data_IF_412994690479
#
_entry.id   IF_412994690479
#
_cell.length_a   1.000
_cell.length_b   1.000
_cell.length_c   1.000
_cell.angle_alpha   90.00
_cell.angle_beta   90.00
_cell.angle_gamma   90.00
#
_symmetry.space_group_name_H-M   'P 1'
#
loop_
_entity.id
_entity.type
_entity.pdbx_description
1 polymer ?
#
# COMPACT_ATOMS: atom_id res chain seq x y z
N UNK A 1 61.00 5.82 8.00
CA UNK A 1 60.50 7.12 7.44
C UNK A 1 59.10 7.07 8.75
N UNK A 2 59.04 7.95 9.49
CA UNK A 2 57.74 7.87 10.80
C UNK A 2 56.63 9.12 10.28
N UNK A 3 55.64 8.39 9.75
CA UNK A 3 54.58 8.96 9.38
C UNK A 3 54.00 10.03 10.25
N UNK A 4 53.83 10.96 9.96
CA UNK A 4 52.93 12.41 10.97
C UNK A 4 52.09 11.95 11.12
N UNK A 5 51.58 12.42 11.96
CA UNK A 5 49.64 12.50 12.56
C UNK A 5 49.34 13.50 11.38
N UNK A 6 49.58 14.07 10.54
CA UNK A 6 49.31 15.30 9.12
C UNK A 6 48.85 14.40 8.42
N UNK A 7 49.88 13.24 7.93
CA UNK A 7 49.69 12.50 6.77
C UNK A 7 48.53 11.78 6.90
N UNK A 8 48.20 10.82 7.94
CA UNK A 8 47.17 10.20 8.30
C UNK A 8 45.77 10.48 8.32
N UNK A 9 45.69 12.25 8.87
CA UNK A 9 44.84 12.92 9.00
C UNK A 9 44.18 13.51 7.90
N UNK A 10 44.94 13.64 6.58
CA UNK A 10 45.04 14.06 5.22
C UNK A 10 44.61 13.04 4.30
N UNK A 11 44.88 11.69 4.62
CA UNK A 11 44.77 10.48 3.77
C UNK A 11 43.02 10.32 4.33
N UNK A 12 43.38 10.24 5.55
CA UNK A 12 41.63 10.12 6.05
C UNK A 12 40.95 10.98 5.77
N UNK A 13 40.76 12.30 5.54
CA UNK A 13 40.33 12.96 5.07
C UNK A 13 39.70 13.03 3.18
N UNK A 14 40.94 12.81 2.43
CA UNK A 14 41.00 12.26 0.88
C UNK A 14 40.14 11.30 0.93
N UNK A 15 40.45 10.02 1.78
CA UNK A 15 39.12 8.71 1.54
C UNK A 15 37.55 9.59 1.99
N UNK A 16 37.16 9.99 2.46
CA UNK A 16 36.17 10.37 3.27
C UNK A 16 35.45 11.43 1.93
N UNK A 17 36.54 12.40 1.66
CA UNK A 17 35.96 12.84 0.44
C UNK A 17 35.44 12.02 -1.11
N UNK A 18 36.37 11.40 -1.28
CA UNK A 18 36.32 10.48 -2.45
C UNK A 18 34.61 9.55 -2.12
N UNK A 19 34.96 8.72 -0.64
CA UNK A 19 33.31 7.76 -0.87
C UNK A 19 32.07 9.15 -0.90
N UNK A 20 31.86 10.42 -0.55
CA UNK A 20 31.30 11.08 -0.58
C UNK A 20 31.18 11.67 -1.98
N UNK A 21 32.24 11.94 -2.61
CA UNK A 21 31.82 12.03 -4.30
C UNK A 21 30.99 10.86 -5.08
N UNK A 22 31.48 9.78 -4.48
CA UNK A 22 31.10 8.34 -4.99
C UNK A 22 29.91 8.11 -4.91
N UNK A 23 29.29 8.63 -3.48
CA UNK A 23 27.73 8.71 -3.17
C UNK A 23 27.28 9.17 -3.89
N UNK A 24 27.87 10.64 -3.81
CA UNK A 24 26.88 11.74 -4.45
C UNK A 24 26.61 11.24 -6.08
N UNK A 25 27.29 11.01 -6.62
CA UNK A 25 27.62 10.04 -8.30
C UNK A 25 26.58 9.13 -8.52
N UNK A 26 26.62 8.56 -7.52
CA UNK A 26 25.11 7.21 -7.59
C UNK A 26 24.39 8.00 -7.21
N UNK A 27 24.02 8.25 -6.18
CA UNK A 27 22.76 9.44 -5.79
C UNK A 27 22.30 9.81 -7.32
N UNK A 28 22.92 10.95 -7.90
CA UNK A 28 22.56 11.83 -8.83
C UNK A 28 22.10 10.37 -10.42
N UNK A 29 22.85 9.21 -10.65
CA UNK A 29 22.99 8.66 -11.43
C UNK A 29 21.35 7.94 -10.98
N UNK A 30 21.10 7.17 -9.64
CA UNK A 30 19.81 6.75 -9.69
C UNK A 30 18.58 7.78 -9.71
N UNK A 31 18.81 8.89 -9.38
CA UNK A 31 17.39 10.16 -9.71
C UNK A 31 17.77 10.12 -10.78
N UNK A 32 18.62 10.16 -12.19
CA UNK A 32 18.34 10.09 -13.54
C UNK A 32 17.82 9.30 -13.81
N UNK A 33 18.26 8.00 -13.55
CA UNK A 33 17.56 6.90 -13.80
C UNK A 33 16.25 6.50 -13.43
N UNK A 34 15.65 7.21 -12.65
CA UNK A 34 14.39 7.01 -12.24
C UNK A 34 13.68 8.11 -12.97
N UNK A 35 14.07 8.81 -13.42
CA UNK A 35 13.09 10.11 -14.25
C UNK A 35 13.06 9.85 -15.57
N UNK A 36 14.16 9.07 -16.11
CA UNK A 36 14.07 8.17 -17.75
C UNK A 36 14.15 6.47 -17.69
N UNK A 37 13.54 5.82 -16.73
CA UNK A 37 13.24 5.05 -16.76
C UNK A 37 11.78 4.57 -17.61
N UNK A 38 12.26 4.29 -18.63
CA UNK A 38 11.16 3.44 -19.23
C UNK A 38 10.70 2.20 -18.70
N UNK A 39 9.19 2.18 -18.18
CA UNK A 39 8.69 1.02 -17.17
C UNK A 39 8.99 -0.24 -17.83
N UNK A 40 9.09 -0.70 -16.80
CA UNK A 40 9.64 -2.58 -17.06
C UNK A 40 8.71 -2.94 -17.61
N UNK A 41 7.78 -2.81 -18.57
CA UNK A 41 7.03 -4.21 -19.12
C UNK A 41 6.52 -3.35 -20.13
N UNK A 42 6.87 -3.41 -21.37
CA UNK A 42 6.63 -2.55 -22.79
C UNK A 42 4.61 -2.39 -22.86
N UNK A 43 4.35 -1.93 -22.18
CA UNK A 43 2.70 -1.82 -22.58
C UNK A 43 2.30 -0.69 -21.25
N UNK A 44 1.38 0.09 -22.23
CA UNK A 44 0.53 1.03 -21.26
C UNK A 44 0.33 0.43 -19.65
N UNK A 45 0.92 1.49 -19.01
CA UNK A 45 0.34 1.31 -17.50
C UNK A 45 -1.32 0.81 -17.15
N UNK A 46 -1.29 -0.18 -16.93
CA UNK A 46 -2.47 -0.71 -16.42
C UNK A 46 -2.93 -0.07 -15.03
N UNK A 47 -3.56 0.81 -15.41
CA UNK A 47 -4.46 1.52 -13.81
C UNK A 47 -5.34 0.68 -13.47
N UNK A 48 -5.57 0.10 -12.05
CA UNK A 48 -6.53 -0.42 -11.81
C UNK A 48 -7.58 0.39 -10.77
N UNK A 49 -8.49 0.37 -11.01
CA UNK A 49 -9.58 1.44 -10.30
C UNK A 49 -10.45 0.32 -9.74
N UNK A 50 -10.65 0.33 -8.44
CA UNK A 50 -10.95 -0.25 -7.05
C UNK A 50 -12.60 0.74 -7.29
N UNK A 51 -13.84 -0.10 -8.08
CA UNK A 51 -14.96 0.48 -7.85
C UNK A 51 -15.71 -0.25 -6.93
N UNK A 52 -16.47 0.51 -5.90
CA UNK A 52 -17.13 0.08 -4.81
C UNK A 52 -18.46 -0.32 -5.66
N UNK A 53 -19.14 -1.52 -5.13
CA UNK A 53 -20.18 -1.95 -5.90
C UNK A 53 -21.81 -1.12 -5.57
N UNK A 54 -21.34 -0.30 -4.43
CA UNK A 54 -22.45 0.69 -3.99
C UNK A 54 -22.40 1.77 -5.06
N UNK A 55 -21.55 2.29 -6.11
CA UNK A 55 -21.61 3.09 -6.68
C UNK A 55 -22.29 2.64 -8.08
N UNK A 56 -22.67 1.49 -8.02
CA UNK A 56 -22.78 0.95 -9.65
C UNK A 56 -24.34 1.72 -10.14
N UNK A 57 -24.77 1.76 -11.48
CA UNK A 57 -26.08 2.40 -11.20
C UNK A 57 -26.91 0.89 -11.03
N UNK A 58 -28.39 1.57 -10.51
CA UNK A 58 -29.43 0.37 -10.16
C UNK A 58 -29.39 -1.06 -11.35
N UNK A 59 -29.27 -0.53 -12.70
CA UNK A 59 -29.16 -1.40 -13.78
C UNK A 59 -27.87 -2.49 -13.71
N UNK A 60 -26.72 -1.82 -13.64
CA UNK A 60 -25.69 -2.39 -13.33
C UNK A 60 -25.44 -3.35 -11.96
N UNK A 61 -26.18 -3.12 -11.32
CA UNK A 61 -26.29 -3.40 -10.22
C UNK A 61 -27.23 -5.08 -10.19
N UNK A 62 -28.44 -4.46 -10.84
CA UNK A 62 -29.61 -5.54 -11.04
C UNK A 62 -28.47 -6.62 -12.44
N UNK A 63 -27.68 -6.17 -13.28
CA UNK A 63 -27.23 -7.03 -14.08
C UNK A 63 -26.35 -8.06 -13.51
N UNK A 64 -25.43 -7.31 -12.02
CA UNK A 64 -24.58 -8.05 -11.53
C UNK A 64 -25.06 -9.04 -10.23
N UNK A 65 -26.63 -8.62 -9.53
CA UNK A 65 -27.24 -9.81 -8.97
C UNK A 65 -27.63 -10.45 -9.73
N UNK A 66 -28.10 -10.65 -10.91
CA UNK A 66 -28.67 -11.57 -11.37
C UNK A 66 -27.65 -12.53 -12.66
N UNK A 67 -26.65 -11.83 -12.04
CA UNK A 67 -25.03 -12.72 -12.47
C UNK A 67 -24.88 -13.78 -12.10
N UNK A 68 -25.22 -13.40 -10.59
CA UNK A 68 -25.19 -14.32 -9.22
C UNK A 68 -26.04 -14.78 -9.41
N UNK A 69 -27.52 -14.62 -9.65
CA UNK A 69 -28.68 -15.76 -9.92
C UNK A 69 -28.98 -16.60 -10.64
N UNK A 70 -28.12 -16.57 -11.57
CA UNK A 70 -28.17 -17.73 -12.95
C UNK A 70 -28.33 -18.66 -12.41
N UNK A 71 -29.17 -19.71 -12.47
CA UNK A 71 -29.40 -20.84 -11.99
C UNK A 71 -27.99 -21.72 -12.69
N UNK A 72 -27.71 -22.50 -11.76
CA UNK A 72 -26.49 -23.56 -12.12
C UNK A 72 -26.68 -24.13 -13.24
N UNK A 73 -25.28 -23.67 -14.07
CA UNK A 73 -25.07 -24.46 -16.17
C UNK A 73 -26.28 -25.28 -15.78
N UNK A 74 -27.00 -26.12 -15.86
CA UNK A 74 -27.17 -26.93 -16.52
C UNK A 74 -26.03 -27.69 -17.47
N UNK A 75 -25.56 -28.93 -17.00
CA UNK A 75 -25.20 -29.33 -17.03
C UNK A 75 -25.08 -30.23 -18.57
N UNK A 76 -24.44 -29.28 -19.06
CA UNK A 76 -24.39 -29.75 -20.37
C UNK A 76 -23.77 -31.23 -19.82
N UNK A 77 -23.89 -32.25 -20.57
CA UNK A 77 -23.41 -33.50 -20.15
C UNK A 77 -22.39 -33.47 -20.93
N UNK A 78 -21.28 -33.17 -19.69
CA UNK A 78 -19.67 -33.86 -20.27
C UNK A 78 -20.25 -34.88 -20.64
N UNK A 79 -20.67 -34.93 -21.98
CA UNK A 79 -19.48 -36.45 -22.68
C UNK A 79 -18.52 -37.11 -22.65
N UNK A 80 -17.79 -37.26 -21.68
CA UNK A 80 -16.76 -38.22 -21.54
C UNK A 80 -16.49 -38.36 -22.70
N UNK A 81 -15.22 -37.34 -23.79
CA UNK A 81 -14.81 -37.96 -24.72
C UNK A 81 -13.54 -39.46 -23.98
N UNK A 82 -14.42 -40.27 -24.09
CA UNK A 82 -13.96 -41.64 -24.38
C UNK A 82 -12.71 -41.52 -24.90
N UNK A 83 -11.71 -41.80 -24.59
CA UNK A 83 -10.57 -42.33 -26.05
C UNK A 83 -12.03 -43.02 -27.36
N UNK A 84 -11.21 -42.67 -28.38
CA UNK A 84 -12.23 -43.17 -29.69
C UNK A 84 -11.64 -44.69 -29.80
N UNK A 85 -12.88 -45.35 -29.11
CA UNK A 85 -13.03 -47.13 -29.06
C UNK A 85 -13.73 -46.90 -30.37
N UNK A 86 -12.98 -47.93 -31.76
CA UNK A 86 -13.52 -48.65 -32.75
C UNK A 86 -15.03 -47.72 -32.89
N UNK A 87 -14.43 -46.49 -33.80
CA UNK A 87 -15.33 -46.90 -34.93
C UNK A 87 -14.65 -47.57 -36.42
N UNK A 88 -15.88 -49.12 -36.34
CA UNK A 88 -15.73 -49.64 -37.15
C UNK A 88 -14.84 -49.07 -38.43
N UNK A 89 -13.72 -49.86 -38.60
CA UNK A 89 -13.00 -50.17 -40.10
C UNK A 89 -13.80 -50.58 -40.75
N UNK A 90 -14.75 -50.22 -41.56
CA UNK A 90 -14.88 -50.96 -43.40
C UNK A 90 -14.11 -51.63 -43.74
N UNK A 91 -14.58 -53.26 -43.38
CA UNK A 91 -13.91 -54.13 -44.17
C UNK A 91 -12.88 -53.99 -45.45
N UNK A 92 -11.71 -53.90 -45.55
CA UNK A 92 -11.17 -53.65 -46.85
C UNK A 92 -10.36 -55.29 -46.81
N UNK A 93 -10.31 -55.74 -47.77
CA UNK A 93 -10.30 -57.32 -48.06
C UNK A 93 -8.69 -56.95 -48.23
N UNK A 94 -7.74 -58.10 -47.38
CA UNK A 94 -5.92 -57.63 -47.42
C UNK A 94 -5.84 -58.12 -49.13
N UNK A 95 -4.75 -57.22 -49.71
CA UNK A 95 -4.35 -57.73 -51.02
C UNK A 95 -3.72 -58.82 -51.19
N UNK A 96 -3.96 -59.99 -51.90
CA UNK A 96 -3.76 -61.06 -52.35
C UNK A 96 -2.07 -61.38 -52.16
N UNK A 97 -1.64 -62.27 -51.31
CA UNK A 97 -0.50 -62.22 -51.44
C UNK A 97 0.21 -62.78 -52.26
N UNK A 98 1.28 -62.09 -52.41
CA UNK A 98 1.81 -62.95 -53.76
C UNK A 98 2.38 -64.07 -53.27
N UNK A 99 2.02 -65.22 -54.85
CA UNK A 99 2.62 -66.44 -54.41
C UNK A 99 3.92 -66.88 -53.89
N UNK A 100 4.35 -67.79 -53.09
CA UNK A 100 6.03 -67.50 -52.96
C UNK A 100 6.43 -68.57 -53.76
N UNK A 101 7.46 -67.64 -54.54
CA UNK A 101 8.37 -67.91 -55.71
C UNK A 101 8.77 -69.33 -54.86
N UNK A 102 9.48 -70.25 -55.69
CA UNK A 102 9.73 -71.20 -55.41
C UNK A 102 11.22 -71.09 -55.06
N UNK A 103 11.90 -71.02 -53.93
CA UNK A 103 13.30 -70.90 -53.91
C UNK A 103 14.07 -72.14 -54.00
N UNK A 104 15.00 -72.21 -54.95
CA UNK A 104 16.15 -73.51 -55.76
C UNK A 104 16.63 -73.79 -53.92
N UNK A 105 16.47 -75.09 -53.87
CA UNK A 105 17.03 -76.17 -52.49
C UNK A 105 18.63 -75.84 -53.21
N UNK A 106 18.88 -75.24 -52.21
CA UNK A 106 20.30 -75.32 -52.23
C UNK A 106 20.51 -75.47 -50.68
N UNK A 107 20.63 -76.97 -50.12
CA UNK A 107 20.78 -77.66 -49.05
C UNK A 107 22.47 -76.87 -48.41
N UNK A 108 22.39 -76.19 -47.34
CA UNK A 108 23.21 -76.22 -46.17
C UNK A 108 22.47 -76.00 -44.67
N UNK A 109 21.75 -77.29 -44.18
CA UNK A 109 20.79 -77.19 -43.00
C UNK A 109 21.80 -77.07 -41.87
N UNK A 110 21.94 -76.08 -41.10
CA UNK A 110 22.66 -75.34 -40.06
C UNK A 110 21.72 -76.97 -39.11
N UNK A 111 23.17 -77.71 -38.72
CA UNK A 111 22.78 -78.61 -38.03
C UNK A 111 21.52 -77.89 -36.40
N UNK A 112 20.46 -79.14 -36.50
CA UNK A 112 19.29 -78.32 -35.35
C UNK A 112 19.80 -78.78 -34.18
N UNK A 113 19.90 -77.44 -33.72
CA UNK A 113 20.81 -77.41 -32.16
C UNK A 113 19.71 -78.58 -31.23
N UNK A 114 19.94 -79.48 -30.30
CA UNK A 114 19.73 -79.60 -29.51
C UNK A 114 17.96 -79.09 -28.97
N UNK A 115 17.39 -79.94 -28.57
CA UNK A 115 16.04 -79.38 -27.59
C UNK A 115 16.42 -78.80 -26.79
N UNK A 116 16.25 -77.55 -26.62
CA UNK A 116 16.86 -76.32 -25.31
C UNK A 116 16.51 -77.29 -24.35
N UNK A 117 17.65 -77.60 -23.32
CA UNK A 117 17.61 -77.86 -22.10
C UNK A 117 16.30 -77.04 -21.58
N UNK A 118 15.24 -78.16 -20.46
CA UNK A 118 14.39 -77.45 -19.87
C UNK A 118 14.77 -76.45 -19.04
N UNK A 119 14.43 -74.86 -19.66
CA UNK A 119 15.12 -73.53 -18.30
C UNK A 119 15.01 -74.47 -16.93
N UNK A 120 15.85 -74.71 -16.03
CA UNK A 120 15.45 -75.08 -14.75
C UNK A 120 14.55 -73.90 -14.31
N UNK A 121 13.42 -74.19 -13.52
CA UNK A 121 12.18 -73.13 -12.74
C UNK A 121 12.91 -72.74 -11.68
N UNK A 122 12.87 -71.20 -11.76
CA UNK A 122 13.85 -70.37 -10.71
C UNK A 122 13.60 -71.28 -9.55
N UNK A 123 14.19 -71.50 -8.22
CA UNK A 123 13.38 -71.93 -7.20
C UNK A 123 12.54 -71.08 -6.15
N UNK A 124 11.52 -72.10 -6.17
CA UNK A 124 10.39 -71.14 -5.98
C UNK A 124 10.76 -70.40 -4.52
N UNK A 125 11.47 -71.16 -3.44
CA UNK A 125 11.78 -70.52 -2.34
C UNK A 125 12.76 -69.19 -2.25
N UNK A 126 13.87 -68.75 -2.66
CA UNK A 126 14.30 -67.81 -2.99
C UNK A 126 13.27 -66.48 -3.36
N UNK A 127 12.60 -66.91 -4.16
CA UNK A 127 11.76 -65.39 -5.14
C UNK A 127 10.68 -65.08 -3.86
N UNK A 128 10.17 -66.31 -2.72
CA UNK A 128 9.37 -65.79 -1.76
C UNK A 128 10.16 -64.75 -0.80
N UNK A 129 11.52 -65.41 -0.58
CA UNK A 129 12.32 -64.49 0.34
C UNK A 129 12.41 -63.23 0.24
N UNK A 130 13.10 -63.04 -1.32
CA UNK A 130 13.11 -62.18 -1.73
C UNK A 130 11.95 -61.00 -1.78
N UNK A 131 10.48 -61.51 -2.00
CA UNK A 131 9.20 -60.68 -1.78
C UNK A 131 9.46 -60.41 -0.39
N UNK A 132 9.60 -60.94 0.66
CA UNK A 132 9.35 -61.11 2.03
C UNK A 132 10.72 -59.48 2.67
N UNK A 133 11.57 -59.56 1.83
CA UNK A 133 12.55 -58.56 2.13
C UNK A 133 12.08 -57.15 1.25
N UNK A 134 11.78 -57.38 0.32
CA UNK A 134 11.16 -56.09 -0.57
C UNK A 134 10.02 -55.58 0.32
N UNK A 135 9.33 -56.75 0.59
CA UNK A 135 7.75 -56.08 1.39
C UNK A 135 8.24 -55.23 3.21
N UNK A 136 9.02 -56.12 3.86
CA UNK A 136 10.10 -54.98 4.80
C UNK A 136 10.71 -54.28 4.88
N UNK A 137 11.18 -54.10 3.66
CA UNK A 137 11.85 -52.52 3.30
C UNK A 137 10.59 -52.04 3.23
N UNK A 138 10.29 -51.90 2.17
CA UNK A 138 8.82 -51.08 1.83
C UNK A 138 8.06 -50.50 3.14
N UNK A 139 7.61 -51.49 4.09
CA UNK A 139 7.07 -51.08 5.10
C UNK A 139 7.76 -50.07 6.09
N UNK A 140 9.21 -50.48 6.37
CA UNK A 140 10.34 -49.52 6.74
C UNK A 140 10.38 -47.96 6.39
N UNK A 141 10.26 -47.95 5.08
CA UNK A 141 10.28 -46.92 3.99
C UNK A 141 9.15 -46.02 4.87
N UNK A 142 7.78 -46.81 4.52
CA UNK A 142 6.90 -45.56 4.88
C UNK A 142 6.53 -45.38 6.38
N UNK A 143 7.22 -46.10 6.92
CA UNK A 143 7.10 -45.51 8.43
C UNK A 143 8.33 -44.91 8.57
N UNK A 144 9.34 -44.74 8.29
CA UNK A 144 10.53 -43.95 8.32
C UNK A 144 9.48 -42.19 7.74
N UNK A 145 8.84 -42.47 6.33
CA UNK A 145 8.16 -41.05 5.57
C UNK A 145 7.51 -40.61 6.18
N UNK A 146 6.26 -41.71 7.18
CA UNK A 146 5.15 -40.97 7.83
C UNK A 146 6.01 -40.40 9.23
N UNK A 147 6.81 -40.99 9.80
CA UNK A 147 7.64 -39.98 11.15
C UNK A 147 7.89 -38.66 10.90
N UNK A 148 8.80 -38.95 9.71
CA UNK A 148 9.20 -37.05 8.94
C UNK A 148 8.24 -36.32 8.62
N UNK A 149 6.99 -36.86 8.07
CA UNK A 149 5.37 -36.16 7.59
C UNK A 149 5.31 -35.50 9.63
N UNK A 150 4.75 -36.58 10.54
CA UNK A 150 4.54 -36.11 11.13
C UNK A 150 5.59 -35.15 12.03
N UNK A 151 6.46 -34.94 12.20
CA UNK A 151 7.72 -34.30 12.69
C UNK A 151 7.50 -32.65 11.50
N UNK A 152 7.24 -32.58 10.65
CA UNK A 152 7.22 -31.37 9.85
C UNK A 152 5.66 -31.26 10.23
N UNK A 153 5.03 -31.79 10.01
CA UNK A 153 3.71 -31.24 10.67
C UNK A 153 3.92 -30.36 12.25
N UNK A 154 4.37 -31.52 12.66
CA UNK A 154 4.46 -30.69 14.61
C UNK A 154 5.53 -29.54 14.72
N UNK A 155 6.47 -29.60 13.59
CA UNK A 155 7.44 -28.33 13.97
C UNK A 155 6.44 -27.16 13.06
N UNK A 156 5.85 -27.40 12.37
CA UNK A 156 5.11 -26.18 11.18
C UNK A 156 4.35 -25.98 12.08
N UNK A 157 3.29 -26.61 13.10
CA UNK A 157 2.42 -26.08 14.03
C UNK A 157 3.12 -25.34 15.53
N UNK A 158 4.02 -25.65 16.01
CA UNK A 158 4.81 -24.92 16.75
C UNK A 158 5.42 -23.62 15.79
N UNK A 159 5.82 -23.38 14.91
CA UNK A 159 6.01 -22.12 14.37
C UNK A 159 4.98 -21.38 14.29
N UNK A 160 3.80 -21.76 13.57
CA UNK A 160 2.37 -20.77 13.73
C UNK A 160 1.75 -20.49 15.26
N UNK A 161 2.09 -21.20 16.05
CA UNK A 161 2.10 -20.90 17.56
C UNK A 161 3.16 -19.78 18.42
N UNK A 162 4.17 -19.61 17.81
CA UNK A 162 5.13 -19.12 17.56
C UNK A 162 4.83 -17.68 17.24
N UNK A 163 4.65 -17.67 15.79
CA UNK A 163 4.31 -16.47 14.96
C UNK A 163 2.91 -15.73 15.59
N UNK A 164 1.87 -16.62 16.19
CA UNK A 164 0.75 -16.18 16.19
C UNK A 164 0.91 -15.28 18.01
N UNK A 165 1.82 -16.05 18.69
CA UNK A 165 2.14 -15.42 19.78
C UNK A 165 2.66 -14.03 20.28
N UNK A 166 4.40 -14.08 19.04
CA UNK A 166 4.70 -12.71 18.91
C UNK A 166 4.02 -11.68 18.28
N UNK A 167 3.04 -12.01 17.43
CA UNK A 167 1.84 -10.83 16.62
C UNK A 167 1.25 -10.63 18.35
N UNK A 168 0.49 -11.43 18.57
CA UNK A 168 -0.16 -11.00 19.83
C UNK A 168 0.44 -10.47 20.57
N UNK A 169 1.92 -10.21 20.82
CA UNK A 169 2.49 -9.92 22.12
C UNK A 169 2.83 -8.70 21.54
N UNK A 170 3.46 -8.27 19.96
CA UNK A 170 3.50 -6.97 19.15
C UNK A 170 2.23 -5.96 19.28
N UNK A 171 1.12 -7.06 18.77
CA UNK A 171 -0.44 -5.90 19.07
C UNK A 171 -0.52 -5.51 20.19
N UNK A 172 -0.07 -6.36 21.84
CA UNK A 172 -0.21 -5.78 22.61
C UNK A 172 0.60 -4.65 22.97
N UNK A 173 1.68 -4.88 22.92
CA UNK A 173 2.67 -3.63 23.04
C UNK A 173 2.36 -2.22 22.04
N UNK A 174 2.05 -2.39 20.92
CA UNK A 174 1.50 -1.36 19.94
C UNK A 174 0.41 -0.22 21.21
N UNK A 175 -0.51 -1.14 21.43
CA UNK A 175 -1.89 -1.21 22.10
C UNK A 175 -1.50 -0.33 23.27
N UNK A 176 -0.42 -0.98 24.30
CA UNK A 176 -0.20 -0.25 25.51
C UNK A 176 0.95 0.78 25.10
N UNK A 177 1.48 1.04 24.33
CA UNK A 177 2.25 2.36 23.79
C UNK A 177 1.34 3.42 23.23
N UNK A 178 0.49 3.18 22.26
CA UNK A 178 -0.60 4.45 22.02
C UNK A 178 -1.82 4.73 22.89
N UNK A 179 -2.03 3.92 23.91
CA UNK A 179 -2.85 3.94 24.93
C UNK A 179 -1.98 4.95 26.46
N UNK A 180 -0.41 4.98 26.38
CA UNK A 180 0.27 5.57 26.96
C UNK A 180 0.68 7.28 26.72
N UNK A 181 0.34 7.03 25.12
CA UNK A 181 0.33 8.06 24.38
C UNK A 181 -0.37 9.26 24.17
N UNK A 182 -1.46 8.41 24.14
CA UNK A 182 -2.79 8.66 24.20
C UNK A 182 -2.95 9.93 25.71
N UNK A 183 -3.08 9.12 27.26
CA UNK A 183 -2.71 9.44 28.48
C UNK A 183 -2.15 10.80 28.73
N UNK A 184 -0.92 10.78 27.76
CA UNK A 184 0.09 12.02 28.28
C UNK A 184 -0.45 12.90 27.02
N UNK A 185 -0.69 12.74 26.01
CA UNK A 185 -0.71 13.84 25.33
C UNK A 185 -2.34 14.46 25.71
N UNK A 186 -3.49 13.63 26.31
CA UNK A 186 -4.85 14.17 27.35
C UNK A 186 -4.50 14.76 28.62
N UNK A 187 -3.13 14.70 29.68
CA UNK A 187 -2.69 15.58 30.15
C UNK A 187 -1.87 16.42 30.18
N UNK A 188 -1.18 16.58 28.95
CA UNK A 188 -0.65 17.56 28.58
C UNK A 188 -1.87 18.55 28.00
N UNK A 189 -2.88 18.24 26.96
CA UNK A 189 -3.80 19.42 26.61
C UNK A 189 -4.53 19.80 28.08
N UNK A 190 -4.69 18.70 29.18
CA UNK A 190 -5.54 19.63 30.02
C UNK A 190 -4.55 20.35 31.00
N UNK A 191 -3.53 20.14 31.40
CA UNK A 191 -2.29 21.09 31.55
C UNK A 191 -2.18 22.45 30.67
N UNK A 192 -2.28 22.59 29.25
CA UNK A 192 -2.18 23.75 28.74
C UNK A 192 -3.42 24.26 28.59
N UNK A 193 -4.84 24.08 28.79
CA UNK A 193 -5.80 24.47 29.03
C UNK A 193 -6.03 25.05 30.04
N UNK A 194 -5.21 24.78 31.58
CA UNK A 194 -5.52 25.12 32.93
C UNK A 194 -4.04 25.91 32.83
N UNK A 195 -3.37 26.49 32.30
CA UNK A 195 -2.51 27.17 32.37
C UNK A 195 -3.10 28.38 31.23
N UNK A 196 -3.92 28.20 30.24
CA UNK A 196 -4.13 28.94 29.62
C UNK A 196 -5.31 29.98 30.43
N UNK A 197 -6.15 29.14 30.86
CA UNK A 197 -7.18 29.28 31.86
C UNK A 197 -6.61 30.11 33.04
N UNK A 198 -5.70 30.33 33.65
CA UNK A 198 -4.97 30.82 34.70
C UNK A 198 -4.36 31.97 34.27
N UNK A 199 -3.88 32.11 32.93
CA UNK A 199 -3.59 32.94 32.65
C UNK A 199 -4.35 33.98 32.08
N UNK A 200 -5.84 33.70 31.69
CA UNK A 200 -7.23 34.84 31.84
C UNK A 200 -7.57 35.30 32.68
N UNK A 201 -7.44 34.22 34.02
CA UNK A 201 -7.60 34.89 34.71
C UNK A 201 -7.12 35.80 35.60
N UNK A 202 -5.83 35.70 35.65
CA UNK A 202 -4.65 36.89 35.74
C UNK A 202 -4.80 38.37 35.25
N UNK A 203 -5.13 37.84 33.59
CA UNK A 203 -4.98 39.08 32.85
C UNK A 203 -6.24 39.82 32.79
N UNK A 204 -7.71 39.32 33.31
CA UNK A 204 -8.93 40.42 33.69
C UNK A 204 -8.67 40.41 35.07
N UNK A 205 -7.55 40.31 36.44
CA UNK A 205 -7.37 41.21 37.60
C UNK A 205 -6.67 42.00 37.85
N UNK A 206 -5.85 41.82 36.32
CA UNK A 206 -4.65 43.49 36.18
C UNK A 206 -5.66 43.88 35.65
N UNK A 207 -6.29 43.76 34.81
CA UNK A 207 -7.54 44.86 33.62
C UNK A 207 -8.56 45.30 34.92
N UNK A 208 -9.13 44.78 35.78
CA UNK A 208 -9.95 45.22 37.06
C UNK A 208 -9.24 46.01 37.79
N UNK A 209 -7.97 45.38 38.29
CA UNK A 209 -7.03 46.48 39.28
C UNK A 209 -6.54 47.96 38.58
N UNK A 210 -5.95 48.14 36.96
CA UNK A 210 -5.78 49.03 36.41
C UNK A 210 -7.10 49.85 36.29
N UNK A 211 -8.79 48.86 35.93
CA UNK A 211 -9.35 50.33 35.83
C UNK A 211 -10.14 50.83 37.17
N UNK A 212 -9.71 50.04 38.87
CA UNK A 212 -10.00 50.52 39.73
C UNK A 212 -9.18 52.09 39.77
N UNK A 213 -7.96 51.79 39.78
CA UNK A 213 -6.64 53.00 39.63
C UNK A 213 -7.00 54.03 38.95
N UNK A 214 -7.38 53.55 37.85
CA UNK A 214 -7.78 55.20 36.96
C UNK A 214 -9.32 55.44 37.08
N UNK A 215 -10.17 54.62 37.81
CA UNK A 215 -11.24 55.49 38.38
C UNK A 215 -11.13 56.53 39.65
N UNK A 216 -10.18 56.32 40.49
CA UNK A 216 -9.74 57.67 40.96
C UNK A 216 -8.77 58.63 40.50
N UNK A 217 -8.92 58.71 39.21
CA UNK A 217 -7.83 59.86 38.45
C UNK A 217 -8.89 60.42 37.25
N UNK A 218 -9.87 61.36 37.60
CA UNK A 218 -10.41 62.17 37.05
C UNK A 218 -11.58 61.20 36.01
N UNK A 219 -12.78 62.42 36.05
CA UNK A 219 -13.83 61.91 34.64
C UNK A 219 -13.91 62.47 33.09
N UNK A 220 -13.65 61.74 32.35
CA UNK A 220 -13.62 62.26 30.60
C UNK A 220 -14.04 61.45 29.15
N UNK A 221 -15.11 61.37 29.04
CA UNK A 221 -15.02 60.49 27.56
C UNK A 221 -14.39 60.86 26.37
N UNK A 222 -13.40 60.51 26.00
CA UNK A 222 -12.54 60.32 24.93
C UNK A 222 -13.74 58.60 23.74
N UNK A 223 -14.55 59.41 23.16
CA UNK A 223 -15.25 58.37 22.40
C UNK A 223 -13.97 58.23 21.14
N UNK A 224 -13.31 57.80 20.76
CA UNK A 224 -12.78 57.30 19.70
C UNK A 224 -13.41 56.23 19.05
N UNK A 225 -13.93 56.42 18.24
CA UNK A 225 -14.81 56.23 16.81
C UNK A 225 -13.57 55.62 15.51
N UNK A 226 -13.77 54.57 15.47
CA UNK A 226 -13.05 54.08 14.48
C UNK A 226 -12.97 52.74 14.24
N UNK A 227 -14.78 52.24 14.14
CA UNK A 227 -15.50 51.08 13.41
C UNK A 227 -15.74 50.90 12.48
N UNK A 228 -15.11 50.16 11.51
CA UNK A 228 -15.25 49.38 10.60
C UNK A 228 -14.41 49.05 9.49
N UNK A 229 -12.80 49.48 9.75
CA UNK A 229 -11.87 48.73 8.60
C UNK A 229 -11.43 47.34 9.26
N UNK A 230 -11.41 46.73 10.36
CA UNK A 230 -10.99 45.40 11.36
C UNK A 230 -11.44 44.61 10.37
N UNK A 231 -12.70 44.49 10.44
CA UNK A 231 -13.72 43.03 10.70
C UNK A 231 -13.30 42.37 9.04
N UNK A 232 -13.17 42.98 8.64
CA UNK A 232 -12.75 42.07 7.02
C UNK A 232 -10.94 41.80 7.40
N UNK A 233 -10.50 41.94 7.82
CA UNK A 233 -9.08 41.59 7.93
C UNK A 233 -8.91 40.73 8.59
N UNK A 234 -9.50 40.53 9.96
CA UNK A 234 -9.17 39.49 11.40
C UNK A 234 -9.79 38.83 10.57
N UNK A 235 -11.33 38.75 9.73
CA UNK A 235 -12.04 37.31 9.44
C UNK A 235 -11.08 36.52 8.16
N UNK A 236 -10.57 37.73 7.03
CA UNK A 236 -9.64 36.85 6.58
C UNK A 236 -8.15 36.36 7.01
N UNK A 237 -7.85 36.77 8.35
CA UNK A 237 -6.77 36.21 9.12
C UNK A 237 -7.40 34.68 9.87
N UNK A 238 -8.83 34.76 10.40
CA UNK A 238 -9.38 33.67 10.37
C UNK A 238 -9.07 32.51 9.56
N UNK A 239 -9.80 33.11 8.57
CA UNK A 239 -10.21 31.89 7.40
C UNK A 239 -8.31 31.33 7.03
N UNK A 240 -7.89 32.20 6.91
CA UNK A 240 -5.93 31.83 6.62
C UNK A 240 -6.02 30.53 7.78
N UNK A 241 -5.82 30.96 8.86
CA UNK A 241 -5.75 30.04 9.99
C UNK A 241 -6.49 28.67 10.02
N UNK A 242 -7.99 29.16 9.33
CA UNK A 242 -8.12 27.46 8.95
C UNK A 242 -7.67 26.88 8.17
N UNK A 243 -7.50 27.15 7.04
CA UNK A 243 -7.00 26.93 5.62
C UNK A 243 -5.73 26.25 5.94
N UNK A 244 -4.66 26.92 7.07
CA UNK A 244 -3.64 26.49 7.32
C UNK A 244 -3.48 25.25 8.44
N UNK A 245 -4.59 25.32 9.21
CA UNK A 245 -5.00 23.84 9.92
C UNK A 245 -5.05 22.56 9.09
N UNK A 246 -5.77 23.10 8.22
CA UNK A 246 -6.12 21.55 7.31
C UNK A 246 -5.19 21.26 6.42
N UNK A 247 -4.42 22.32 6.25
CA UNK A 247 -3.62 21.92 5.34
C UNK A 247 -2.02 20.81 5.76
N UNK A 248 -1.93 20.23 5.26
CA UNK A 248 -0.52 19.21 5.28
C UNK A 248 0.34 19.95 4.09
N UNK A 249 0.96 21.17 4.55
CA UNK A 249 2.31 22.12 4.41
C UNK A 249 3.36 20.55 3.40
N UNK A 250 3.45 20.64 1.93
CA UNK A 250 4.24 19.86 1.76
C UNK A 250 5.78 20.85 2.31
N UNK A 251 6.99 19.69 2.28
CA UNK A 251 8.30 20.09 2.60
C UNK A 251 9.72 21.17 1.40
N UNK A 252 8.66 21.07 0.44
CA UNK A 252 9.20 21.85 -0.59
C UNK A 252 8.87 23.29 -0.61
N UNK A 253 7.60 23.58 -0.28
CA UNK A 253 7.50 25.21 0.33
C UNK A 253 7.43 26.07 0.90
N UNK A 254 8.56 26.96 0.93
CA UNK A 254 9.06 27.85 2.44
C UNK A 254 7.70 28.54 3.01
N UNK A 255 8.59 28.75 4.09
CA UNK A 255 7.44 29.51 4.97
C UNK A 255 7.17 31.26 4.96
N UNK A 256 6.06 31.84 4.83
CA UNK A 256 5.92 33.08 4.47
C UNK A 256 5.51 33.39 3.29
N UNK A 257 5.57 32.15 2.21
CA UNK A 257 5.73 32.60 1.13
C UNK A 257 4.02 32.95 0.46
N UNK A 258 3.58 33.96 -0.43
CA UNK A 258 2.36 34.78 -0.51
C UNK A 258 2.09 33.88 -1.84
N UNK A 259 0.74 33.40 -1.33
CA UNK A 259 -0.12 32.68 -2.24
C UNK A 259 -1.48 33.24 -2.16
N UNK A 260 -2.14 33.85 -3.32
CA UNK A 260 -3.18 34.62 -3.46
C UNK A 260 -5.03 33.75 -4.09
N UNK A 261 -5.23 33.30 -3.28
CA UNK A 261 -6.12 32.24 -3.71
C UNK A 261 -8.06 33.01 -3.65
N UNK A 262 -8.45 32.44 -4.61
CA UNK A 262 -9.66 33.09 -4.89
C UNK A 262 -10.72 32.12 -3.82
N UNK A 263 -11.83 32.16 -3.18
CA UNK A 263 -12.13 31.65 -2.55
C UNK A 263 -13.89 31.80 -3.14
N UNK A 264 -15.30 30.93 -3.13
CA UNK A 264 -16.20 31.44 -3.68
C UNK A 264 -17.22 30.23 -2.54
N UNK A 265 -18.12 31.08 -1.85
CA UNK A 265 -18.56 30.62 -0.75
C UNK A 265 -20.42 30.44 -0.95
N UNK A 266 -20.98 29.54 -0.43
CA UNK A 266 -22.68 29.53 -0.50
C UNK A 266 -23.30 29.99 0.95
N UNK A 267 -24.33 30.26 0.77
CA UNK A 267 -25.02 30.51 1.77
C UNK A 267 -24.91 29.60 3.21
N UNK A 268 -24.14 30.32 4.27
CA UNK A 268 -23.85 29.19 5.69
C UNK A 268 -22.73 28.95 5.21
N UNK A 269 -21.55 29.42 4.64
CA UNK A 269 -19.78 29.15 4.72
C UNK A 269 -19.32 28.00 3.98
N UNK A 270 -20.14 27.26 3.39
CA UNK A 270 -19.57 26.35 2.92
C UNK A 270 -18.81 26.57 1.54
N UNK A 271 -17.33 26.19 1.37
CA UNK A 271 -16.53 26.66 0.03
C UNK A 271 -17.30 25.96 -1.06
N UNK A 272 -17.33 26.59 -2.11
CA UNK A 272 -18.20 26.41 -3.33
C UNK A 272 -16.95 26.31 -4.11
N UNK A 273 -16.31 27.11 -4.47
CA UNK A 273 -14.74 27.17 -5.30
C UNK A 273 -13.57 27.65 -4.60
N UNK A 274 -12.38 26.89 -4.57
CA UNK A 274 -10.67 27.57 -4.32
C UNK A 274 -9.86 27.39 -5.36
N UNK A 275 -9.70 28.44 -5.78
CA UNK A 275 -8.49 28.66 -7.38
C UNK A 275 -7.17 29.55 -6.72
N UNK A 276 -6.56 29.00 -6.99
CA UNK A 276 -5.16 29.79 -6.78
C UNK A 276 -5.26 30.44 -7.69
N UNK A 277 -4.48 32.05 -7.54
CA UNK A 277 -4.60 33.19 -8.58
C UNK A 277 -2.93 32.91 -9.20
N UNK A 278 -2.71 33.88 -10.43
CA UNK A 278 -1.57 33.50 -11.15
C UNK A 278 -0.33 33.97 -10.37
N UNK A 279 -0.39 34.53 -9.30
CA UNK A 279 0.65 35.47 -8.68
C UNK A 279 0.87 34.46 -7.23
N UNK A 280 0.69 33.27 -7.36
CA UNK A 280 1.12 32.01 -6.40
C UNK A 280 2.32 31.53 -7.07
N UNK A 281 3.40 31.46 -6.38
CA UNK A 281 4.51 30.49 -6.94
C UNK A 281 4.91 29.34 -6.94
N UNK A 282 3.82 28.63 -6.58
CA UNK A 282 4.02 27.01 -6.50
C UNK A 282 3.87 26.52 -7.07
N UNK A 283 3.99 25.37 -7.61
CA UNK A 283 3.72 23.96 -8.48
C UNK A 283 2.73 23.58 -8.61
N UNK A 284 1.46 23.20 -9.58
CA UNK A 284 0.38 23.14 -10.18
C UNK A 284 0.44 21.73 -8.82
N UNK A 285 0.87 21.06 -8.49
CA UNK A 285 1.12 20.06 -7.49
C UNK A 285 0.94 20.80 -6.50
N UNK A 286 1.45 21.55 -5.81
CA UNK A 286 1.83 21.97 -4.62
C UNK A 286 0.03 23.00 -4.55
N UNK A 287 -0.22 24.08 -5.67
CA UNK A 287 -1.37 24.49 -6.04
C UNK A 287 -2.91 23.85 -5.23
N UNK A 288 -2.84 22.12 -6.11
CA UNK A 288 -4.01 21.64 -6.30
C UNK A 288 -4.08 21.14 -3.95
N UNK A 289 -2.28 21.06 -3.52
CA UNK A 289 -2.90 20.50 -2.36
C UNK A 289 -3.31 21.85 -1.32
N UNK A 290 -3.22 23.21 -1.88
CA UNK A 290 -3.80 24.57 -1.04
C UNK A 290 -5.32 24.54 -1.54
N UNK A 291 -5.59 24.33 -2.64
CA UNK A 291 -7.07 24.06 -2.91
C UNK A 291 -8.06 23.03 -2.27
N UNK A 292 -7.38 21.59 -2.10
CA UNK A 292 -7.64 20.36 -1.64
C UNK A 292 -7.82 20.89 0.45
N UNK A 293 -7.22 22.12 0.78
CA UNK A 293 -6.71 22.50 2.44
C UNK A 293 -8.48 23.78 2.33
N UNK A 294 -8.48 24.25 1.51
CA UNK A 294 -9.40 24.90 1.62
C UNK A 294 -10.81 24.15 2.07
N UNK A 295 -10.90 23.63 0.76
CA UNK A 295 -12.09 22.42 0.79
C UNK A 295 -12.31 21.54 1.72
N UNK A 296 -11.49 21.39 2.62
CA UNK A 296 -11.44 20.79 3.57
C UNK A 296 -11.66 21.18 4.85
N UNK A 297 -11.17 23.27 5.03
CA UNK A 297 -11.67 23.98 5.81
C UNK A 297 -13.46 24.65 5.64
N UNK A 298 -14.03 23.95 4.99
CA UNK A 298 -15.61 24.03 4.67
C UNK A 298 -16.15 23.23 5.64
N UNK A 299 -17.27 23.57 6.56
CA UNK A 299 -17.71 25.40 6.23
C UNK A 299 -16.67 26.41 7.25
N UNK A 300 -15.97 27.73 6.48
CA UNK A 300 -15.74 28.83 6.47
C UNK A 300 -15.86 29.51 7.95
N UNK A 301 -15.46 29.79 8.87
CA UNK A 301 -16.31 31.02 10.23
C UNK A 301 -17.02 31.99 9.45
N UNK A 302 -18.02 32.66 9.52
CA UNK A 302 -18.87 33.75 9.98
C UNK A 302 -18.89 34.20 11.02
N UNK A 303 -18.01 34.78 11.13
CA UNK A 303 -17.80 35.54 12.71
C UNK A 303 -18.88 36.87 12.50
N UNK A 304 -20.04 37.05 12.37
CA UNK A 304 -20.37 38.75 11.99
C UNK A 304 -20.14 39.29 10.97
N UNK A 305 -19.86 38.41 10.15
CA UNK A 305 -19.73 39.23 8.17
C UNK A 305 -20.50 38.18 7.33
N UNK A 306 -21.94 38.40 7.42
CA UNK A 306 -22.70 37.35 6.88
C UNK A 306 -23.61 38.57 5.37
N UNK A 307 -22.66 39.46 5.38
CA UNK A 307 -22.60 40.20 4.21
C UNK A 307 -22.29 39.34 2.80
N UNK A 308 -23.49 39.41 2.36
CA UNK A 308 -23.50 38.25 1.00
C UNK A 308 -22.62 38.95 -0.21
N UNK A 309 -22.47 40.02 0.08
CA UNK A 309 -21.06 40.41 -0.97
C UNK A 309 -19.80 39.38 -0.53
N UNK A 310 -19.64 39.26 0.64
CA UNK A 310 -18.34 38.91 1.20
C UNK A 310 -18.49 36.81 -0.02
N UNK A 311 -19.19 36.61 -0.82
CA UNK A 311 -18.97 35.31 -1.25
C UNK A 311 -18.25 34.91 -2.07
N UNK A 312 -17.70 36.33 -2.90
CA UNK A 312 -16.05 35.77 -3.67
C UNK A 312 -14.83 36.87 -3.24
N UNK A 313 -13.97 36.37 -2.38
CA UNK A 313 -13.18 37.03 -2.02
C UNK A 313 -11.84 36.26 -2.82
N UNK A 314 -10.63 37.58 -2.53
CA UNK A 314 -9.25 36.89 -2.23
C UNK A 314 -8.97 36.91 -1.02
N UNK A 315 -7.90 35.81 -0.28
CA UNK A 315 -7.11 35.72 0.20
C UNK A 315 -5.70 35.87 0.14
N UNK A 316 -4.72 36.23 0.93
CA UNK A 316 -3.69 36.12 0.65
C UNK A 316 -3.04 35.07 1.93
N UNK A 317 -2.89 33.64 1.15
CA UNK A 317 -2.02 32.89 2.37
C UNK A 317 -0.57 32.10 2.35
N UNK A 318 -0.78 32.80 3.65
CA UNK A 318 0.67 32.57 3.77
C UNK A 318 1.67 31.56 5.19
N UNK A 319 2.10 30.26 4.59
CA UNK A 319 1.91 29.46 5.39
C UNK A 319 3.12 29.58 6.34
N UNK A 320 2.90 29.59 7.38
CA UNK A 320 3.20 30.15 9.25
C UNK A 320 4.19 28.65 9.66
N UNK A 321 3.63 27.43 9.48
CA UNK A 321 3.89 26.08 9.90
C UNK A 321 4.96 25.46 8.91
#
# INVERSE_FOLDING_TARGET
MKETRADNLQSFALAVLLHVLLFGLVFIGLRWTRENAEPAGGGPPVEAEMVDAGSLSAKMQDALASRLETPTPTETPVEDTALPEALEEEVVPPPPQPLPEPEPQDATTPPQSAPEMPQAKPDTRDQDEARRDALSKETREREQEALRRERQIELQKEQQQQAAEEKKRLAAQQRADADAKAKQDAEAKKKRAAALAAQREQQLADAKARAGATAASNPGPATGAGQGKDTRAEWLALIAGEIERQWRRPDDIPRGQKCPIRIKLLPGGEVLSAEVQPGCPYSEANQRTVEAAVKKASPLPLKGNEDLRLRDFVVNFYPSR
#
